data_IF_048804492131
#
_entry.id   IF_048804492131
#
_cell.length_a   1.000
_cell.length_b   1.000
_cell.length_c   1.000
_cell.angle_alpha   90.00
_cell.angle_beta   90.00
_cell.angle_gamma   90.00
#
_symmetry.space_group_name_H-M   'P 1'
#
loop_
_entity.id
_entity.type
_entity.pdbx_description
1 polymer ?
#
# COMPACT_ATOMS: atom_id res chain seq x y z
N UNK A 1 31.70 -53.46 -65.66
CA UNK A 1 31.22 -52.08 -65.39
C UNK A 1 30.55 -52.25 -63.91
N UNK A 2 31.60 -51.72 -63.04
CA UNK A 2 31.09 -51.25 -61.57
C UNK A 2 30.53 -50.36 -60.81
N UNK A 3 29.33 -50.05 -60.43
CA UNK A 3 28.44 -48.50 -59.98
C UNK A 3 28.89 -48.86 -58.92
N UNK A 4 30.04 -47.87 -57.88
CA UNK A 4 29.69 -47.67 -56.82
C UNK A 4 28.98 -46.81 -56.20
N UNK A 5 27.82 -46.97 -54.99
CA UNK A 5 27.02 -45.79 -54.70
C UNK A 5 28.08 -45.28 -53.42
N UNK A 6 27.98 -44.73 -53.39
CA UNK A 6 28.76 -43.54 -51.99
C UNK A 6 27.38 -42.81 -51.68
N UNK A 7 27.43 -43.49 -50.39
CA UNK A 7 26.20 -43.25 -48.90
C UNK A 7 27.02 -42.25 -48.44
N UNK A 8 26.32 -40.74 -48.61
CA UNK A 8 26.07 -39.77 -47.76
C UNK A 8 25.58 -39.97 -46.34
N UNK A 9 26.58 -39.98 -45.48
CA UNK A 9 26.06 -39.83 -44.39
C UNK A 9 25.58 -38.52 -43.74
N UNK A 10 24.19 -37.65 -43.76
CA UNK A 10 24.26 -36.14 -43.08
C UNK A 10 23.92 -36.79 -41.40
N UNK A 11 25.04 -36.03 -40.70
CA UNK A 11 24.61 -35.60 -39.57
C UNK A 11 23.61 -34.38 -38.97
N UNK A 12 22.54 -34.85 -38.26
CA UNK A 12 21.82 -33.85 -37.98
C UNK A 12 22.23 -33.18 -36.37
N UNK A 13 22.46 -31.76 -35.75
CA UNK A 13 22.56 -31.64 -35.20
C UNK A 13 21.13 -31.83 -34.17
N UNK A 14 20.87 -32.02 -33.42
CA UNK A 14 19.91 -31.91 -32.35
C UNK A 14 19.95 -30.43 -31.61
N UNK A 15 19.39 -29.58 -31.99
CA UNK A 15 19.29 -28.57 -31.21
C UNK A 15 18.50 -28.28 -29.69
N UNK A 16 19.06 -28.49 -28.88
CA UNK A 16 18.18 -28.61 -27.50
C UNK A 16 17.85 -27.47 -27.21
N UNK A 17 16.82 -26.99 -27.66
CA UNK A 17 16.23 -25.09 -27.51
C UNK A 17 15.34 -25.79 -26.31
N UNK A 18 16.11 -25.29 -24.95
CA UNK A 18 15.46 -25.02 -23.51
C UNK A 18 14.56 -23.79 -23.73
N UNK A 19 13.30 -23.85 -23.62
CA UNK A 19 12.76 -23.10 -23.40
C UNK A 19 12.81 -22.09 -22.31
N UNK A 20 12.84 -20.83 -22.66
CA UNK A 20 13.34 -19.69 -21.69
C UNK A 20 12.17 -19.92 -21.44
N UNK A 21 12.49 -19.61 -19.62
CA UNK A 21 10.69 -19.54 -18.92
C UNK A 21 10.52 -17.98 -19.15
N UNK A 22 9.52 -17.54 -20.03
CA UNK A 22 8.63 -16.24 -19.85
C UNK A 22 8.55 -15.83 -18.49
N UNK A 23 9.26 -14.85 -17.96
CA UNK A 23 8.65 -14.47 -16.96
C UNK A 23 7.69 -13.24 -17.22
N UNK A 24 6.34 -13.69 -16.31
CA UNK A 24 5.15 -13.40 -16.49
C UNK A 24 5.10 -11.84 -15.58
N UNK A 25 4.67 -10.68 -16.47
CA UNK A 25 5.11 -9.34 -15.83
C UNK A 25 4.20 -9.29 -14.78
N UNK A 26 4.28 -8.66 -13.81
CA UNK A 26 3.35 -8.87 -12.64
C UNK A 26 1.82 -7.80 -12.92
N UNK A 27 0.63 -8.85 -12.95
CA UNK A 27 -0.42 -8.50 -13.34
C UNK A 27 -0.79 -6.92 -12.39
N UNK A 28 -1.07 -5.97 -13.24
CA UNK A 28 -2.25 -4.79 -13.00
C UNK A 28 -3.14 -4.78 -12.07
N UNK A 29 -3.24 -5.00 -10.69
CA UNK A 29 -4.42 -4.91 -9.59
C UNK A 29 -5.37 -3.80 -10.55
N UNK A 30 -6.77 -4.70 -11.48
CA UNK A 30 -7.35 -3.73 -11.88
C UNK A 30 -8.87 -3.30 -11.10
N UNK A 31 -8.79 -1.96 -10.70
CA UNK A 31 -9.99 -1.22 -9.72
C UNK A 31 -11.51 -1.77 -10.49
N UNK A 32 -12.35 -2.46 -9.33
CA UNK A 32 -13.69 -2.33 -10.03
C UNK A 32 -14.37 -0.84 -10.95
N UNK A 33 -14.93 -1.14 -12.11
CA UNK A 33 -15.37 -0.61 -12.86
C UNK A 33 -16.71 0.59 -12.45
N UNK A 34 -17.18 0.07 -11.33
CA UNK A 34 -18.50 0.15 -10.48
C UNK A 34 -18.19 0.83 -9.12
N UNK A 35 -16.52 1.25 -9.00
CA UNK A 35 -16.16 1.93 -7.71
C UNK A 35 -16.72 3.41 -7.50
N UNK A 36 -17.33 3.91 -6.29
CA UNK A 36 -17.72 5.06 -6.43
C UNK A 36 -16.41 6.27 -6.38
N UNK A 37 -16.86 7.30 -7.03
CA UNK A 37 -15.98 8.12 -7.29
C UNK A 37 -16.29 9.24 -5.82
N UNK A 38 -15.09 9.62 -5.35
CA UNK A 38 -14.99 10.90 -4.48
C UNK A 38 -15.13 12.35 -5.07
N UNK A 39 -15.66 13.21 -4.44
CA UNK A 39 -15.64 14.68 -4.62
C UNK A 39 -15.11 15.74 -3.57
N UNK A 40 -14.77 16.57 -4.40
CA UNK A 40 -14.13 17.80 -3.64
C UNK A 40 -13.29 17.88 -2.94
N UNK A 41 -11.89 17.22 -3.50
CA UNK A 41 -10.88 17.25 -3.56
C UNK A 41 -10.25 16.53 -4.24
N UNK A 42 -8.77 16.84 -4.76
CA UNK A 42 -8.14 16.29 -5.92
C UNK A 42 -7.28 15.01 -5.79
N UNK A 43 -6.92 14.72 -4.56
CA UNK A 43 -6.44 13.06 -4.31
C UNK A 43 -6.97 12.68 -3.29
N UNK A 44 -6.16 10.88 -2.96
CA UNK A 44 -6.36 10.58 -1.81
C UNK A 44 -4.92 10.24 -1.54
N UNK A 45 -4.37 10.14 -0.09
CA UNK A 45 -3.78 9.67 0.70
C UNK A 45 -4.15 8.51 1.05
N UNK A 46 -3.91 7.15 0.47
CA UNK A 46 -3.54 5.99 1.27
C UNK A 46 -2.41 6.15 2.06
N UNK A 47 -2.76 5.85 3.57
CA UNK A 47 -1.82 5.90 4.63
C UNK A 47 -1.75 4.34 5.61
N UNK A 48 -0.40 3.71 5.09
CA UNK A 48 -0.43 2.32 5.85
C UNK A 48 0.97 2.79 6.75
N UNK A 49 0.15 2.35 7.94
CA UNK A 49 1.29 2.34 9.76
C UNK A 49 1.76 1.06 9.68
N UNK A 50 3.17 1.13 9.84
CA UNK A 50 3.74 -0.07 10.47
C UNK A 50 3.36 -0.52 11.86
N UNK A 51 2.64 -1.23 12.12
CA UNK A 51 2.25 -1.57 13.64
C UNK A 51 3.28 -1.61 14.79
N UNK A 52 4.36 -2.40 14.84
CA UNK A 52 5.22 -2.68 16.05
C UNK A 52 5.95 -0.82 15.96
N UNK A 53 6.59 0.08 15.21
CA UNK A 53 6.45 0.85 15.44
C UNK A 53 5.40 2.13 16.07
N UNK A 54 4.31 1.77 15.65
CA UNK A 54 3.08 2.43 16.03
C UNK A 54 3.14 2.14 17.98
N UNK A 55 2.94 0.96 17.95
CA UNK A 55 3.23 0.25 19.20
C UNK A 55 4.53 0.99 20.36
N UNK A 56 5.36 1.05 19.14
CA UNK A 56 6.47 1.39 20.04
C UNK A 56 6.42 2.84 20.61
N UNK A 57 6.05 3.31 19.48
CA UNK A 57 5.69 5.30 19.70
C UNK A 57 4.94 5.48 20.95
N UNK A 58 3.50 4.77 20.75
CA UNK A 58 2.65 5.43 21.79
C UNK A 58 2.54 4.66 23.07
N UNK A 59 3.45 3.33 23.18
CA UNK A 59 3.87 3.20 24.47
C UNK A 59 2.52 2.58 25.53
N UNK A 60 2.15 2.88 26.33
CA UNK A 60 1.42 2.88 27.33
C UNK A 60 -0.03 3.14 26.67
N UNK A 61 0.17 4.33 25.31
CA UNK A 61 -1.11 4.86 25.19
C UNK A 61 -1.40 3.97 23.78
N UNK A 62 -1.13 3.25 23.32
CA UNK A 62 -1.16 2.34 21.87
C UNK A 62 -2.50 1.45 22.52
N UNK A 63 -3.05 1.83 20.90
CA UNK A 63 -4.35 0.97 21.00
C UNK A 63 -3.92 -0.76 21.11
N UNK A 64 -5.13 -1.20 21.96
CA UNK A 64 -4.86 -2.60 22.30
C UNK A 64 -5.03 -3.62 21.51
N UNK A 65 -6.35 -3.11 20.75
CA UNK A 65 -7.03 -4.07 19.58
C UNK A 65 -5.80 -4.70 18.11
N UNK A 66 -4.66 -2.87 18.41
CA UNK A 66 -3.81 -3.05 17.29
C UNK A 66 -2.55 -3.60 18.01
N UNK A 67 -1.87 -3.17 18.98
CA UNK A 67 -0.64 -3.63 19.98
C UNK A 67 -0.72 -4.54 21.02
N UNK A 68 -1.76 -5.45 21.22
CA UNK A 68 -1.77 -6.50 21.72
C UNK A 68 -0.90 -7.54 21.48
N UNK A 69 -0.22 -8.32 22.50
CA UNK A 69 0.58 -9.44 22.32
C UNK A 69 0.10 -10.59 21.43
N UNK A 70 0.69 -10.91 20.28
CA UNK A 70 0.19 -12.05 19.40
C UNK A 70 -0.49 -11.38 18.53
N UNK A 71 -0.95 -10.20 18.14
CA UNK A 71 -1.64 -9.44 16.92
C UNK A 71 -0.89 -9.85 15.48
N UNK A 72 0.71 -9.57 15.68
CA UNK A 72 1.18 -9.80 14.97
C UNK A 72 1.07 -9.32 13.46
N UNK A 73 0.84 -8.15 13.67
CA UNK A 73 0.20 -7.01 12.50
C UNK A 73 1.86 -6.24 12.14
N UNK A 74 1.51 -6.39 10.78
CA UNK A 74 2.56 -5.26 9.88
C UNK A 74 2.16 -4.26 9.27
N UNK A 75 2.29 -3.90 8.25
CA UNK A 75 1.41 -2.73 7.88
C UNK A 75 -0.07 -2.73 7.85
N UNK A 76 -0.79 -1.80 8.16
CA UNK A 76 -2.09 -1.83 8.67
C UNK A 76 -2.84 -0.31 7.85
N UNK A 77 -3.96 -0.27 7.46
CA UNK A 77 -4.56 1.21 7.11
C UNK A 77 -4.65 1.96 8.06
N UNK A 78 -4.01 2.88 8.06
CA UNK A 78 -4.12 4.12 9.40
C UNK A 78 -5.10 5.03 8.56
N UNK A 79 -5.52 4.94 7.10
CA UNK A 79 -6.64 6.40 6.95
C UNK A 79 -6.24 5.74 5.45
N UNK A 80 -7.66 6.45 4.49
CA UNK A 80 -7.85 6.89 3.00
C UNK A 80 -8.06 8.56 3.22
N UNK A 81 -7.14 9.51 2.97
CA UNK A 81 -7.41 11.27 3.34
C UNK A 81 -7.49 11.49 1.88
N UNK A 82 -8.75 12.46 1.64
CA UNK A 82 -8.93 13.50 0.73
C UNK A 82 -7.93 14.19 0.71
N UNK A 83 -7.28 14.97 -0.08
CA UNK A 83 -6.23 15.95 0.35
C UNK A 83 -6.38 16.95 -1.88
N UNK A 84 -5.76 18.49 -1.04
CA UNK A 84 -5.54 19.28 -2.65
C UNK A 84 -4.16 19.00 -3.19
N UNK A 85 -4.03 19.83 -4.02
CA UNK A 85 -2.49 19.65 -4.48
C UNK A 85 -1.56 20.21 -3.57
N UNK A 86 -2.46 21.58 -2.74
CA UNK A 86 -1.64 22.69 -1.59
C UNK A 86 -2.96 22.39 -0.41
N UNK A 87 -2.13 21.41 0.68
CA UNK A 87 -2.95 20.93 2.56
C UNK A 87 -4.44 19.83 1.94
N UNK A 88 -5.04 20.05 2.71
CA UNK A 88 -5.77 19.00 3.05
C UNK A 88 -6.81 19.41 3.96
N UNK A 89 -8.62 18.71 3.33
CA UNK A 89 -9.78 18.82 4.44
C UNK A 89 -9.70 18.14 5.31
N UNK A 90 -10.20 18.39 6.31
CA UNK A 90 -10.45 17.63 7.47
C UNK A 90 -12.04 18.01 8.27
N UNK A 91 -12.05 17.20 9.28
CA UNK A 91 -13.58 17.24 9.69
C UNK A 91 -14.97 17.93 9.01
N UNK A 92 -15.09 17.65 7.66
CA UNK A 92 -16.02 18.66 6.92
C UNK A 92 -17.56 18.08 7.83
N UNK A 93 -18.42 18.88 7.42
CA UNK A 93 -19.82 19.26 7.27
C UNK A 93 -20.24 18.24 5.86
N UNK A 94 -21.07 17.31 6.85
CA UNK A 94 -21.50 16.30 6.03
C UNK A 94 -23.34 15.83 6.83
N UNK A 95 -23.66 15.32 6.12
CA UNK A 95 -25.17 14.38 6.09
C UNK A 95 -25.14 13.15 7.25
N UNK A 96 -23.88 12.72 6.34
CA UNK A 96 -23.97 11.64 7.37
C UNK A 96 -23.22 11.55 8.44
N UNK A 97 -23.95 10.36 9.55
CA UNK A 97 -23.64 10.42 10.90
C UNK A 97 -22.10 10.56 11.45
N UNK A 98 -22.05 10.85 12.38
CA UNK A 98 -20.78 11.01 12.89
C UNK A 98 -19.90 9.59 13.22
N UNK A 99 -21.10 9.18 13.78
CA UNK A 99 -20.54 7.89 14.07
C UNK A 99 -20.54 6.49 13.10
N UNK A 100 -19.79 5.20 13.17
CA UNK A 100 -20.00 4.49 12.00
C UNK A 100 -20.69 3.23 12.73
N UNK A 101 -22.11 2.42 12.22
CA UNK A 101 -22.29 1.71 12.50
C UNK A 101 -20.86 0.52 12.97
N UNK A 102 -21.81 -0.33 13.59
CA UNK A 102 -21.00 -1.21 14.24
C UNK A 102 -20.47 -2.27 13.36
N UNK A 103 -21.51 -2.85 12.54
CA UNK A 103 -21.79 -4.02 11.44
C UNK A 103 -20.62 -3.24 10.57
N UNK A 104 -21.65 -2.19 9.63
CA UNK A 104 -20.35 -1.23 8.73
C UNK A 104 -18.47 -1.86 9.13
N UNK A 105 -18.58 -1.20 10.68
CA UNK A 105 -17.49 -1.03 11.09
C UNK A 105 -16.33 -2.41 10.89
N UNK A 106 -17.19 -3.48 11.26
CA UNK A 106 -16.67 -4.72 11.62
C UNK A 106 -16.00 -5.11 10.32
N UNK A 107 -16.67 -4.88 9.17
CA UNK A 107 -16.45 -5.35 7.62
C UNK A 107 -15.09 -5.07 7.26
N UNK A 108 -14.03 -4.35 8.44
CA UNK A 108 -13.05 -3.35 7.99
C UNK A 108 -12.45 -3.95 9.05
N UNK A 109 -12.65 -4.40 10.04
CA UNK A 109 -10.97 -4.67 11.01
C UNK A 109 -10.01 -5.70 10.38
N UNK A 110 -10.21 -6.30 9.45
CA UNK A 110 -8.87 -6.88 8.68
C UNK A 110 -7.86 -6.45 7.97
N UNK A 111 -8.62 -4.73 7.65
CA UNK A 111 -7.06 -3.85 6.97
C UNK A 111 -7.15 -3.10 8.50
N UNK A 112 -8.16 -2.17 8.67
CA UNK A 112 -7.92 -0.97 10.01
C UNK A 112 -8.24 -2.02 10.98
N UNK A 113 -7.22 -1.73 12.11
CA UNK A 113 -7.09 -2.84 13.36
C UNK A 113 -8.26 -2.22 14.64
N UNK A 114 -8.89 -1.25 14.19
CA UNK A 114 -9.84 -0.70 15.46
C UNK A 114 -10.89 -0.24 14.99
N UNK A 115 -12.09 -0.36 15.78
CA UNK A 115 -13.15 0.30 15.92
C UNK A 115 -13.51 1.72 16.26
N UNK A 116 -12.46 2.23 16.76
CA UNK A 116 -11.85 3.46 17.27
C UNK A 116 -11.79 4.41 16.14
N UNK A 117 -10.59 3.28 15.54
CA UNK A 117 -9.97 4.34 14.27
C UNK A 117 -10.80 4.41 13.23
N UNK A 118 -11.60 3.24 12.95
CA UNK A 118 -12.50 3.68 11.87
C UNK A 118 -13.53 4.69 11.94
N UNK A 119 -13.80 4.80 12.86
CA UNK A 119 -14.95 5.98 13.48
C UNK A 119 -14.10 7.13 13.26
N UNK A 120 -12.69 7.45 13.87
CA UNK A 120 -11.68 8.49 14.04
C UNK A 120 -11.58 8.71 12.08
N UNK A 121 -11.02 7.90 11.35
CA UNK A 121 -10.58 8.35 10.18
C UNK A 121 -12.13 8.83 9.27
N UNK A 122 -13.05 8.07 9.64
CA UNK A 122 -14.58 8.56 9.23
C UNK A 122 -14.39 10.14 9.30
N UNK A 123 -14.88 10.56 10.60
CA UNK A 123 -15.19 11.73 10.79
C UNK A 123 -13.94 12.97 10.59
N UNK A 124 -12.79 12.48 10.59
CA UNK A 124 -11.88 13.57 10.38
C UNK A 124 -11.44 13.65 8.69
N UNK A 125 -11.83 12.14 7.69
CA UNK A 125 -11.23 12.21 6.46
C UNK A 125 -12.35 11.85 5.70
N UNK A 126 -13.31 10.93 5.79
CA UNK A 126 -14.08 10.13 5.25
C UNK A 126 -15.39 11.31 4.43
N UNK A 127 -15.45 12.25 5.66
CA UNK A 127 -16.25 13.20 5.97
C UNK A 127 -16.41 13.89 4.71
N UNK A 128 -15.11 14.02 4.48
CA UNK A 128 -14.50 15.33 3.51
C UNK A 128 -14.45 14.68 1.97
N UNK A 129 -14.83 13.69 1.94
CA UNK A 129 -14.85 11.90 0.40
C UNK A 129 -15.73 12.34 -0.35
N UNK A 130 -16.81 13.06 -0.13
CA UNK A 130 -17.92 13.66 -0.81
C UNK A 130 -19.12 11.99 -0.73
N UNK A 131 -18.46 10.99 0.00
CA UNK A 131 -19.29 10.03 -0.16
C UNK A 131 -19.97 9.57 1.05
N UNK A 132 -21.03 8.54 1.00
CA UNK A 132 -21.77 7.66 2.25
C UNK A 132 -20.51 6.98 2.68
N UNK A 133 -21.26 7.01 4.26
CA UNK A 133 -19.98 6.04 4.85
C UNK A 133 -19.52 4.68 4.67
N UNK A 134 -20.64 3.73 3.76
CA UNK A 134 -20.37 2.68 2.88
C UNK A 134 -19.49 2.65 1.62
N UNK A 135 -19.64 3.72 1.37
CA UNK A 135 -18.84 4.29 0.13
C UNK A 135 -17.54 4.66 0.18
N UNK A 136 -17.32 5.53 1.00
CA UNK A 136 -15.72 5.94 1.58
C UNK A 136 -15.36 4.54 1.81
N UNK A 137 -15.60 3.41 3.15
CA UNK A 137 -15.01 2.84 3.37
C UNK A 137 -14.89 1.34 2.00
N UNK A 138 -15.73 1.43 1.10
CA UNK A 138 -15.18 0.44 0.04
C UNK A 138 -14.17 0.83 -0.45
N UNK A 139 -13.63 2.66 -1.17
CA UNK A 139 -13.31 2.88 -1.82
C UNK A 139 -11.67 2.74 -0.81
N UNK A 140 -11.60 3.01 0.47
CA UNK A 140 -10.95 2.38 0.84
C UNK A 140 -9.86 1.16 0.82
N UNK A 141 -11.36 0.09 1.19
CA UNK A 141 -10.62 -1.36 1.01
C UNK A 141 -9.69 -1.31 -0.56
N UNK A 142 -10.39 -0.63 -1.60
CA UNK A 142 -10.13 -0.78 -2.85
C UNK A 142 -8.62 -0.37 -3.10
N UNK A 143 -8.33 0.98 -2.24
CA UNK A 143 -7.13 1.61 -2.38
C UNK A 143 -6.47 0.51 -1.45
N UNK A 144 -6.58 -0.22 -0.79
CA UNK A 144 -6.01 -0.85 0.39
C UNK A 144 -4.99 -2.15 -0.73
N UNK A 145 -6.63 -3.14 -1.42
CA UNK A 145 -6.03 -3.69 -2.82
C UNK A 145 -5.36 -3.57 -3.71
N UNK A 146 -5.34 -2.19 -4.29
CA UNK A 146 -4.40 -2.19 -5.14
C UNK A 146 -2.93 -2.04 -4.74
N UNK A 147 -2.59 -1.54 -3.26
CA UNK A 147 -1.62 -1.70 -3.23
C UNK A 147 -0.58 -3.25 -2.73
N UNK A 148 0.55 -3.43 -3.42
CA UNK A 148 0.93 -4.42 -3.07
C UNK A 148 1.94 -4.27 -2.03
N UNK A 149 2.20 -5.16 -0.63
CA UNK A 149 3.38 -4.60 0.13
C UNK A 149 4.39 -5.39 -0.30
N UNK A 150 5.87 -4.80 -0.70
CA UNK A 150 7.08 -5.44 -0.68
C UNK A 150 7.15 -6.21 -0.11
N UNK A 151 8.23 -7.34 -0.44
CA UNK A 151 8.50 -8.90 -0.52
C UNK A 151 9.61 -8.36 0.93
N UNK A 152 10.67 -7.86 0.89
CA UNK A 152 11.10 -6.97 1.63
C UNK A 152 10.63 -6.89 3.12
N UNK A 153 9.46 -6.58 3.72
CA UNK A 153 8.61 -6.67 5.13
C UNK A 153 7.33 -7.67 5.27
N UNK A 154 7.82 -8.81 4.20
CA UNK A 154 7.56 -10.30 4.91
C UNK A 154 8.36 -10.69 6.36
N UNK A 155 8.13 -11.90 7.21
CA UNK A 155 8.22 -11.50 8.50
C UNK A 155 9.47 -12.26 8.03
N UNK A 156 9.70 -13.44 7.10
CA UNK A 156 11.22 -13.82 7.57
C UNK A 156 12.58 -13.01 5.94
N UNK A 157 11.87 -12.02 6.00
CA UNK A 157 13.23 -10.96 5.14
C UNK A 157 13.06 -9.45 5.88
N UNK A 158 12.19 -9.19 6.66
CA UNK A 158 12.09 -8.16 7.34
C UNK A 158 13.43 -7.83 7.89
N UNK A 159 14.08 -6.26 7.31
CA UNK A 159 15.15 -5.94 7.37
C UNK A 159 15.03 -5.43 8.69
N UNK A 160 16.05 -4.83 9.46
CA UNK A 160 16.54 -4.52 11.10
C UNK A 160 16.39 -2.95 10.73
N UNK A 161 17.00 -2.13 9.96
CA UNK A 161 17.08 -1.34 9.78
C UNK A 161 16.56 -1.14 7.98
N UNK A 162 16.46 -0.08 6.96
CA UNK A 162 16.01 0.65 5.82
C UNK A 162 16.00 2.23 5.92
N UNK A 163 16.75 2.63 4.71
CA UNK A 163 16.93 3.87 4.41
C UNK A 163 15.37 4.21 3.86
N UNK A 164 14.49 5.47 4.39
CA UNK A 164 13.42 5.98 3.92
C UNK A 164 13.49 5.72 2.39
N UNK A 165 14.35 6.33 1.40
CA UNK A 165 14.50 6.17 0.52
C UNK A 165 14.33 4.52 -0.35
N UNK A 166 15.00 3.78 -0.01
CA UNK A 166 14.87 2.30 -0.05
C UNK A 166 13.42 1.26 -0.16
N UNK A 167 12.95 1.97 1.27
CA UNK A 167 11.44 1.69 1.61
C UNK A 167 10.79 2.18 0.75
N UNK A 168 10.56 3.38 0.07
CA UNK A 168 10.12 3.97 -1.19
C UNK A 168 9.93 3.14 -2.41
N UNK A 169 11.49 3.10 -2.83
CA UNK A 169 12.03 2.26 -4.13
C UNK A 169 11.27 0.55 -4.00
N UNK A 170 11.31 0.03 -2.87
CA UNK A 170 10.50 -1.42 -2.60
C UNK A 170 9.48 -1.26 -2.88
N UNK A 171 8.46 -0.01 -2.70
CA UNK A 171 6.91 0.00 -3.03
C UNK A 171 7.21 0.51 -4.31
N UNK A 172 7.78 1.09 -5.23
CA UNK A 172 7.83 1.28 -6.53
C UNK A 172 8.14 -0.05 -7.41
N UNK A 173 8.67 -0.48 -6.63
CA UNK A 173 9.38 -2.02 -7.47
C UNK A 173 8.25 -2.84 -7.64
N UNK A 174 7.60 -3.29 -6.03
CA UNK A 174 6.45 -4.30 -6.26
C UNK A 174 4.85 -3.32 -6.63
N UNK A 175 5.11 -2.18 -7.43
CA UNK A 175 3.48 -1.67 -7.96
C UNK A 175 4.03 -1.15 -9.01
N UNK A 176 3.60 -1.56 -10.10
CA UNK A 176 3.82 -1.27 -11.67
C UNK A 176 3.19 0.05 -11.69
N UNK A 177 3.09 1.07 -12.14
CA UNK A 177 2.71 2.25 -12.00
C UNK A 177 2.67 3.43 -11.07
N UNK A 178 4.02 3.01 -9.92
CA UNK A 178 4.02 4.33 -8.95
C UNK A 178 5.23 4.56 -9.37
N UNK A 179 5.59 6.41 -9.45
CA UNK A 179 6.25 6.92 -9.55
C UNK A 179 7.17 6.91 -7.83
N UNK A 180 8.41 7.37 -7.56
CA UNK A 180 8.66 7.34 -6.20
C UNK A 180 8.20 9.20 -5.68
N UNK A 181 7.89 9.90 -6.91
CA UNK A 181 7.10 11.32 -6.34
C UNK A 181 5.84 11.34 -5.78
N UNK A 182 5.01 9.93 -5.95
CA UNK A 182 3.97 9.56 -5.35
C UNK A 182 3.63 8.87 -4.45
N UNK A 183 4.55 8.50 -3.17
CA UNK A 183 5.31 7.88 -2.24
C UNK A 183 5.56 8.70 -1.30
N UNK A 184 5.98 8.84 0.21
CA UNK A 184 6.34 8.81 0.80
C UNK A 184 6.84 8.43 2.10
N UNK A 185 7.70 8.22 2.97
CA UNK A 185 8.08 7.64 4.26
C UNK A 185 7.81 8.71 4.88
N UNK A 186 6.87 8.18 6.07
CA UNK A 186 6.96 8.52 7.49
C UNK A 186 7.71 7.79 8.68
N UNK A 187 8.54 8.94 8.93
CA UNK A 187 9.69 8.43 10.48
C UNK A 187 9.36 9.10 11.75
N UNK A 188 9.64 8.00 12.42
CA UNK A 188 9.10 9.29 14.07
C UNK A 188 10.03 8.60 14.75
N UNK A 189 10.92 8.89 15.50
CA UNK A 189 12.06 8.52 16.95
C UNK A 189 12.88 7.67 16.06
N UNK A 190 13.46 7.47 14.73
CA UNK A 190 14.17 6.67 14.10
C UNK A 190 13.59 5.67 13.55
N UNK A 191 12.00 5.21 13.83
CA UNK A 191 11.05 4.09 13.25
C UNK A 191 10.70 4.55 12.03
N UNK A 192 10.46 3.23 11.46
CA UNK A 192 9.82 3.84 9.67
C UNK A 192 8.46 2.97 10.35
N UNK A 193 7.90 4.31 10.20
CA UNK A 193 6.66 4.65 10.89
C UNK A 193 5.09 4.60 9.99
N UNK A 194 5.34 5.03 9.00
CA UNK A 194 3.91 4.85 7.65
C UNK A 194 4.68 5.18 6.54
N UNK A 195 4.00 4.39 5.72
CA UNK A 195 3.83 4.81 4.02
C UNK A 195 2.81 5.57 3.91
N UNK A 196 2.95 6.53 2.79
CA UNK A 196 1.98 7.14 2.29
C UNK A 196 1.97 7.13 1.04
N UNK A 197 1.01 6.69 0.15
CA UNK A 197 0.57 6.57 -0.93
C UNK A 197 -0.58 7.64 -2.10
N UNK A 198 -0.12 8.02 -2.76
CA UNK A 198 -0.91 9.11 -3.31
C UNK A 198 -1.39 8.66 -4.49
N UNK A 199 -3.14 8.61 -5.22
CA UNK A 199 -3.87 7.96 -5.44
C UNK A 199 -5.05 8.74 -6.01
N UNK A 200 -4.96 9.21 -7.32
CA UNK A 200 -6.36 9.71 -7.73
C UNK A 200 -7.78 9.40 -6.96
N UNK A 201 -8.75 9.98 -7.39
CA UNK A 201 -10.06 9.55 -6.84
C UNK A 201 -10.78 8.29 -7.90
N UNK A 202 -10.01 7.85 -8.67
CA UNK A 202 -10.29 6.46 -9.65
C UNK A 202 -9.51 5.64 -8.71
N UNK A 203 -7.82 5.80 -8.15
CA UNK A 203 -7.39 4.97 -7.33
C UNK A 203 -6.02 4.65 -8.50
N UNK A 204 -5.60 5.48 -9.45
CA UNK A 204 -4.67 5.43 -9.70
C UNK A 204 -3.51 5.88 -9.53
N UNK A 205 -1.99 5.65 -9.29
CA UNK A 205 -1.08 6.12 -9.08
C UNK A 205 -1.18 7.43 -9.64
N UNK A 206 -0.21 8.30 -8.20
CA UNK A 206 -0.20 10.15 -9.15
C UNK A 206 1.21 10.29 -8.84
N UNK A 207 1.39 11.22 -8.62
CA UNK A 207 2.79 12.38 -7.89
C UNK A 207 1.89 13.13 -7.26
N UNK A 208 2.80 13.82 -5.82
CA UNK A 208 2.16 14.00 -4.89
C UNK A 208 3.14 15.10 -4.36
N UNK A 209 3.66 16.45 -5.27
CA UNK A 209 5.02 16.53 -4.72
C UNK A 209 5.26 17.22 -2.96
N UNK A 210 3.77 18.02 -2.61
CA UNK A 210 3.67 18.43 -0.92
C UNK A 210 4.02 17.41 -0.28
N UNK A 211 3.48 16.39 -0.29
CA UNK A 211 3.89 14.51 0.34
C UNK A 211 4.89 14.31 0.24
N UNK A 212 5.65 14.53 -0.85
CA UNK A 212 7.06 13.66 -0.99
C UNK A 212 8.01 14.67 -0.59
N UNK A 213 8.03 15.69 -0.77
CA UNK A 213 8.70 16.93 0.24
C UNK A 213 8.69 16.49 1.66
N UNK A 214 7.58 16.40 2.50
CA UNK A 214 7.23 15.95 4.19
C UNK A 214 7.74 14.55 4.74
N UNK A 215 8.32 13.92 3.12
CA UNK A 215 8.63 12.48 3.37
C UNK A 215 10.02 12.63 4.44
N UNK A 216 10.06 11.67 5.13
CA UNK A 216 11.75 11.25 5.88
C UNK A 216 12.25 10.96 4.70
N UNK A 217 13.46 11.27 5.22
CA UNK A 217 15.04 11.15 4.15
C UNK A 217 16.29 10.76 4.95
N UNK A 218 15.68 10.10 6.30
CA UNK A 218 16.82 9.50 7.04
C UNK A 218 17.11 7.96 6.70
N UNK A 219 18.36 8.32 6.90
CA UNK A 219 19.26 6.94 6.83
C UNK A 219 18.60 5.93 7.73
N UNK A 220 18.87 4.65 7.79
CA UNK A 220 19.34 3.35 8.70
C UNK A 220 17.67 3.97 9.95
N UNK A 221 16.34 4.23 9.57
CA UNK A 221 15.18 3.56 9.85
C UNK A 221 15.12 1.98 10.52
N UNK A 222 15.10 1.95 11.61
CA UNK A 222 14.78 1.26 12.35
C UNK A 222 13.59 0.25 12.19
N UNK A 223 12.81 -0.77 11.81
CA UNK A 223 12.06 -1.70 11.50
C UNK A 223 11.24 -2.69 12.29
N UNK A 224 10.74 -2.14 13.70
CA UNK A 224 10.60 -3.32 14.63
C UNK A 224 9.91 -4.45 14.04
N UNK A 225 9.99 -5.28 14.36
CA UNK A 225 9.33 -6.94 14.45
C UNK A 225 7.67 -7.13 14.48
N UNK A 226 7.23 -7.56 14.03
CA UNK A 226 5.75 -8.05 14.61
C UNK A 226 5.68 -9.09 15.63
N UNK A 227 5.25 -8.54 16.86
CA UNK A 227 5.15 -9.83 17.89
C UNK A 227 4.14 -10.83 17.55
#
# INVERSE_FOLDING_TARGET
MAVLFVLALVAGCADDGTPAAETEAPTAISVPASLPLGTGFDFYVLALSWSPAYCEVEGANANRDQCAEGRNLGFVVHGLWPQFDTGYPEFCPTRQPDRVPADLGRDYLDIVPSMGLIGHQWRKHGSCSGLSQKDYFKVLRAARARIRVPEAFAPDRLPAEIDAMEAEDAFVAANPGMARAGIAVACQRGLLREVRICLTPSLGFRDCPEVDRNGCRMDNLTVPEPD
#
